data_IF_019418139450
#
_entry.id   IF_019418139450
#
_cell.length_a   1.000
_cell.length_b   1.000
_cell.length_c   1.000
_cell.angle_alpha   90.00
_cell.angle_beta   90.00
_cell.angle_gamma   90.00
#
_symmetry.space_group_name_H-M   'P 1'
#
loop_
_entity.id
_entity.type
_entity.pdbx_description
1 polymer ?
#
# COMPACT_ATOMS: atom_id res chain seq x y z
N UNK A 1 31.16 -4.60 34.65
CA UNK A 1 29.77 -5.22 34.30
C UNK A 1 28.74 -3.93 33.70
N UNK A 2 28.93 -3.20 34.08
CA UNK A 2 28.12 -1.67 32.55
C UNK A 2 28.61 -1.54 31.34
N UNK A 3 30.22 -1.49 30.87
CA UNK A 3 30.98 -1.46 30.07
C UNK A 3 30.64 -2.61 29.17
N UNK A 4 30.39 -3.31 29.41
CA UNK A 4 29.89 -4.81 28.47
C UNK A 4 28.77 -5.16 28.16
N UNK A 5 27.73 -4.54 28.57
CA UNK A 5 26.47 -4.50 28.62
C UNK A 5 26.14 -3.47 27.55
N UNK A 6 27.03 -2.35 27.64
CA UNK A 6 26.68 -1.27 26.73
C UNK A 6 27.83 -1.54 25.74
N UNK A 7 28.38 -2.49 25.26
CA UNK A 7 29.21 -2.60 24.16
C UNK A 7 28.09 -3.77 23.54
N UNK A 8 27.64 -4.95 24.10
CA UNK A 8 26.66 -5.54 23.97
C UNK A 8 25.51 -4.96 22.98
N UNK A 9 24.84 -4.22 23.60
CA UNK A 9 23.93 -3.25 23.13
C UNK A 9 24.02 -2.53 22.02
N UNK A 10 25.47 -1.89 21.65
CA UNK A 10 26.13 -1.07 20.51
C UNK A 10 26.10 -2.63 19.51
N UNK A 11 26.38 -3.42 19.78
CA UNK A 11 26.82 -5.00 18.63
C UNK A 11 25.60 -5.11 18.33
N UNK A 12 24.79 -5.40 18.84
CA UNK A 12 23.13 -5.51 18.80
C UNK A 12 22.70 -4.53 18.04
N UNK A 13 22.77 -3.48 18.65
CA UNK A 13 22.14 -2.08 17.45
C UNK A 13 22.74 -1.90 16.15
N UNK A 14 24.21 -2.67 15.49
CA UNK A 14 24.63 -2.48 14.40
C UNK A 14 24.06 -3.72 13.68
N UNK A 15 24.02 -4.96 14.10
CA UNK A 15 22.90 -6.33 13.83
C UNK A 15 21.90 -5.52 12.98
N UNK A 16 21.22 -4.96 13.95
CA UNK A 16 19.98 -5.18 13.50
C UNK A 16 19.96 -3.55 12.35
N UNK A 17 21.08 -2.79 12.17
CA UNK A 17 21.22 -2.13 11.18
C UNK A 17 21.30 -2.77 10.23
N UNK A 18 22.33 -3.64 9.85
CA UNK A 18 22.99 -4.37 9.05
C UNK A 18 22.23 -5.01 8.19
N UNK A 19 20.86 -5.78 9.12
CA UNK A 19 19.51 -6.51 8.72
C UNK A 19 19.01 -5.71 7.94
N UNK A 20 18.62 -4.63 8.38
CA UNK A 20 17.71 -3.46 7.75
C UNK A 20 18.43 -3.14 6.47
N UNK A 21 19.22 -3.30 7.02
CA UNK A 21 19.96 -2.69 5.03
C UNK A 21 20.40 -3.96 4.15
N UNK A 22 20.58 -5.19 4.64
CA UNK A 22 20.33 -6.24 3.52
C UNK A 22 18.63 -6.39 2.88
N UNK A 23 17.96 -6.70 4.17
CA UNK A 23 16.09 -6.67 3.96
C UNK A 23 15.85 -5.21 2.84
N UNK A 24 16.73 -4.06 2.66
CA UNK A 24 16.16 -2.90 2.29
C UNK A 24 17.04 -3.08 0.47
N UNK A 25 18.17 -4.17 0.10
CA UNK A 25 19.14 -3.82 -0.86
C UNK A 25 18.54 -5.63 -1.16
N UNK A 26 18.31 -6.71 -0.38
CA UNK A 26 18.10 -7.84 -1.22
C UNK A 26 16.47 -7.84 -0.93
N UNK A 27 15.57 -7.86 -0.06
CA UNK A 27 14.52 -8.11 0.32
C UNK A 27 13.70 -8.76 -1.23
N UNK A 28 13.77 -7.97 -2.50
CA UNK A 28 13.33 -8.70 -3.67
C UNK A 28 14.20 -9.55 -4.16
N UNK A 29 15.06 -9.97 -3.92
CA UNK A 29 15.56 -11.51 -4.49
C UNK A 29 14.97 -12.55 -2.89
N UNK A 30 14.53 -12.14 -1.91
CA UNK A 30 14.12 -13.17 -0.83
C UNK A 30 12.90 -13.36 -0.79
N UNK A 31 12.01 -12.88 -2.30
CA UNK A 31 10.64 -12.73 -2.18
C UNK A 31 10.26 -14.58 -1.92
N UNK A 32 9.45 -15.31 -1.38
CA UNK A 32 8.63 -16.82 -1.86
C UNK A 32 8.12 -16.64 -2.56
N UNK A 33 6.70 -15.31 -3.37
CA UNK A 33 6.14 -16.07 -4.00
C UNK A 33 6.95 -14.89 -5.69
N UNK A 34 6.36 -15.17 -6.40
CA UNK A 34 6.32 -14.15 -7.65
C UNK A 34 5.62 -12.95 -7.26
N UNK A 35 6.11 -11.32 -7.41
CA UNK A 35 5.13 -10.37 -6.87
C UNK A 35 4.44 -10.08 -8.43
N UNK A 36 4.72 -10.15 -9.75
CA UNK A 36 3.71 -10.06 -10.65
C UNK A 36 3.75 -11.08 -11.71
N UNK A 37 2.82 -11.38 -12.64
CA UNK A 37 2.27 -12.56 -13.68
C UNK A 37 1.44 -13.59 -12.87
N UNK A 38 1.02 -14.75 -13.97
CA UNK A 38 0.39 -16.01 -13.61
C UNK A 38 1.23 -16.65 -12.35
N UNK A 39 0.62 -15.96 -10.94
CA UNK A 39 1.18 -17.18 -9.90
C UNK A 39 0.56 -18.65 -10.29
N UNK A 40 0.70 -19.84 -10.16
CA UNK A 40 0.25 -20.76 -9.98
C UNK A 40 -0.55 -21.20 -8.80
N UNK A 41 0.41 -20.55 -7.56
CA UNK A 41 -0.13 -20.99 -5.81
C UNK A 41 -0.69 -20.35 -6.09
N UNK A 42 -1.18 -18.71 -6.60
CA UNK A 42 -2.39 -17.95 -6.47
C UNK A 42 -3.55 -19.07 -7.07
N UNK A 43 -3.47 -19.13 -8.20
CA UNK A 43 -4.78 -19.96 -9.28
C UNK A 43 -5.50 -21.15 -8.53
N UNK A 44 -4.34 -21.72 -8.24
CA UNK A 44 -4.86 -23.35 -7.66
C UNK A 44 -5.81 -22.65 -6.01
N UNK A 45 -5.01 -21.60 -5.40
CA UNK A 45 -5.70 -21.48 -3.94
C UNK A 45 -7.13 -20.72 -4.07
N UNK A 46 -6.84 -19.72 -5.53
CA UNK A 46 -8.20 -19.40 -5.45
C UNK A 46 -9.16 -20.17 -6.29
N UNK A 47 -9.02 -21.17 -6.83
CA UNK A 47 -10.07 -22.00 -7.25
C UNK A 47 -10.99 -23.00 -6.08
N UNK A 48 -9.86 -23.09 -4.94
CA UNK A 48 -10.32 -23.86 -4.02
C UNK A 48 -10.71 -22.63 -2.52
N UNK A 49 -10.62 -21.33 -2.56
CA UNK A 49 -11.03 -20.42 -1.51
C UNK A 49 -11.60 -19.41 -1.87
N UNK A 50 -12.07 -19.77 -3.37
CA UNK A 50 -13.10 -18.26 -4.13
C UNK A 50 -12.06 -17.09 -3.94
N UNK A 51 -12.37 -16.08 -4.36
CA UNK A 51 -11.81 -14.84 -4.43
C UNK A 51 -10.86 -13.94 -3.62
N UNK A 52 -9.48 -13.63 -3.93
CA UNK A 52 -8.87 -12.90 -2.59
C UNK A 52 -9.43 -11.58 -2.13
N UNK A 53 -9.01 -10.90 -0.97
CA UNK A 53 -7.40 -11.02 0.14
C UNK A 53 -8.55 -12.41 0.54
N UNK A 54 -6.90 -13.01 0.79
CA UNK A 54 -7.02 -14.55 1.50
C UNK A 54 -6.28 -14.12 2.95
N UNK A 55 -7.02 -14.67 4.01
CA UNK A 55 -6.06 -14.49 5.50
C UNK A 55 -4.22 -14.92 5.54
N UNK A 56 -3.58 -14.59 6.68
CA UNK A 56 -2.29 -15.25 6.91
C UNK A 56 -2.66 -16.89 7.16
N UNK A 57 -1.94 -17.48 6.17
CA UNK A 57 -1.57 -19.03 6.41
C UNK A 57 -0.60 -19.19 5.66
N UNK A 58 0.15 -21.03 5.97
CA UNK A 58 0.95 -21.81 5.79
C UNK A 58 1.60 -21.19 4.18
N UNK A 59 0.76 -21.05 3.14
CA UNK A 59 1.24 -20.86 2.04
C UNK A 59 1.18 -19.29 1.93
N UNK A 60 0.19 -18.39 2.53
CA UNK A 60 0.25 -16.75 2.58
C UNK A 60 0.86 -16.59 3.90
N UNK A 61 2.03 -16.36 4.23
CA UNK A 61 2.65 -15.89 5.88
C UNK A 61 2.41 -14.67 6.41
N UNK A 62 2.03 -13.94 5.79
CA UNK A 62 0.84 -12.47 6.33
C UNK A 62 -0.08 -12.31 5.53
N UNK A 63 -0.95 -12.87 4.70
CA UNK A 63 -2.02 -12.90 3.60
C UNK A 63 -1.87 -12.58 2.27
N UNK A 64 -3.07 -11.59 1.58
CA UNK A 64 -2.81 -11.55 0.02
C UNK A 64 -3.35 -10.59 0.19
N UNK A 65 -2.77 -9.48 -0.11
CA UNK A 65 -3.70 -8.20 -1.38
C UNK A 65 -4.69 -8.49 -1.50
N UNK A 66 -5.82 -7.55 -1.77
CA UNK A 66 -7.01 -7.88 -2.77
C UNK A 66 -6.67 -8.14 -4.56
N UNK A 67 -5.42 -8.34 -4.62
CA UNK A 67 -5.10 -8.94 -6.00
C UNK A 67 -4.73 -10.15 -5.73
N UNK A 68 -5.16 -10.65 -4.81
CA UNK A 68 -4.40 -12.44 -4.61
C UNK A 68 -2.76 -11.81 -4.46
N UNK A 69 -1.65 -11.03 -4.46
CA UNK A 69 -0.32 -11.10 -4.74
C UNK A 69 -0.25 -11.18 -3.00
N UNK A 70 0.62 -12.08 -2.90
CA UNK A 70 1.39 -12.24 -1.34
C UNK A 70 2.07 -11.04 -0.37
N UNK A 71 1.54 -10.95 0.58
CA UNK A 71 1.59 -9.43 0.95
C UNK A 71 2.76 -9.33 1.77
N UNK A 72 4.06 -10.88 1.86
CA UNK A 72 5.20 -11.06 2.58
C UNK A 72 5.86 -10.40 1.26
N UNK A 73 5.86 -11.15 0.16
CA UNK A 73 7.01 -10.48 -0.40
C UNK A 73 6.92 -9.14 -1.53
N UNK A 74 5.28 -8.81 -1.47
CA UNK A 74 5.37 -7.75 -1.16
C UNK A 74 6.03 -6.35 -0.34
N UNK A 75 6.12 -6.77 0.85
CA UNK A 75 6.66 -6.05 1.81
C UNK A 75 8.38 -5.64 1.91
N UNK A 76 9.08 -7.33 2.05
CA UNK A 76 10.51 -7.57 1.27
C UNK A 76 10.44 -6.63 0.36
N UNK A 77 10.02 -6.82 -0.85
CA UNK A 77 10.36 -5.46 -2.18
C UNK A 77 10.07 -4.35 -2.00
N UNK A 78 8.83 -3.84 -1.10
CA UNK A 78 8.49 -2.66 -0.87
C UNK A 78 9.27 -1.99 -0.60
N UNK A 79 10.39 -2.44 0.87
CA UNK A 79 11.68 -2.05 1.50
C UNK A 79 12.26 -1.10 0.78
N UNK A 80 12.93 -1.58 -0.11
CA UNK A 80 14.28 -0.44 -1.19
C UNK A 80 13.39 1.03 -1.44
N UNK A 81 11.97 0.76 -1.78
CA UNK A 81 11.46 1.94 -2.32
C UNK A 81 11.00 2.86 -1.41
N UNK A 82 10.49 2.14 0.05
CA UNK A 82 10.26 2.99 1.19
C UNK A 82 11.47 3.33 2.28
N UNK A 83 12.38 2.97 2.47
CA UNK A 83 13.28 3.23 3.72
C UNK A 83 14.27 3.77 2.33
N UNK A 84 14.90 3.43 1.07
CA UNK A 84 15.67 4.33 0.00
C UNK A 84 15.14 5.97 -0.35
N UNK A 85 13.75 5.84 -0.28
CA UNK A 85 13.34 7.12 -0.51
C UNK A 85 12.87 7.96 0.41
N UNK A 86 12.69 7.72 1.56
CA UNK A 86 13.22 8.32 3.00
C UNK A 86 14.76 8.86 2.91
N UNK A 87 15.73 7.44 2.58
CA UNK A 87 16.90 8.28 2.64
C UNK A 87 17.13 8.87 1.78
N UNK A 88 16.68 9.34 0.88
CA UNK A 88 17.11 10.26 -0.91
C UNK A 88 16.60 11.35 -0.09
N UNK A 89 15.68 11.73 0.79
CA UNK A 89 15.00 13.08 1.44
C UNK A 89 16.00 13.12 2.56
N UNK A 90 16.29 12.45 3.09
CA UNK A 90 17.43 12.85 4.22
C UNK A 90 18.50 13.45 4.07
N UNK A 91 19.11 12.77 2.80
CA UNK A 91 20.20 13.41 2.21
C UNK A 91 20.08 14.72 1.52
N UNK A 92 18.89 15.11 0.87
CA UNK A 92 18.78 16.39 0.44
C UNK A 92 18.24 17.13 1.60
N UNK A 93 18.04 17.09 2.51
CA UNK A 93 17.41 17.58 3.54
C UNK A 93 18.96 18.34 3.83
N UNK A 94 19.96 17.09 4.24
CA UNK A 94 21.17 17.51 4.60
C UNK A 94 22.46 18.35 3.88
N UNK A 95 22.36 18.02 3.15
CA UNK A 95 23.01 18.83 1.28
C UNK A 95 22.07 20.21 1.48
N UNK A 96 21.22 20.37 1.78
CA UNK A 96 20.73 21.88 2.04
C UNK A 96 20.92 22.46 3.23
N UNK A 97 20.51 22.10 3.70
CA UNK A 97 19.65 22.64 5.72
C UNK A 97 21.52 23.17 6.29
N UNK A 98 22.40 21.67 6.15
CA UNK A 98 23.58 22.02 6.97
C UNK A 98 24.31 23.13 6.42
N UNK A 99 24.56 22.91 5.27
CA UNK A 99 25.90 24.80 4.32
C UNK A 99 24.91 25.52 4.79
N UNK A 100 23.23 25.71 4.42
CA UNK A 100 22.67 26.54 5.12
C UNK A 100 23.13 27.26 6.53
N UNK A 101 22.54 26.37 7.28
CA UNK A 101 23.23 26.84 8.85
C UNK A 101 24.44 26.83 9.40
N UNK A 102 25.35 26.22 8.76
CA UNK A 102 26.55 26.54 8.29
C UNK A 102 27.27 28.05 8.21
N UNK A 103 26.69 28.38 7.07
CA UNK A 103 26.78 29.63 6.41
C UNK A 103 26.04 30.42 7.49
N UNK A 104 24.75 30.41 7.50
CA UNK A 104 24.15 31.70 8.51
C UNK A 104 24.51 31.78 9.80
N UNK A 105 24.95 30.41 10.36
CA UNK A 105 25.84 30.49 11.79
C UNK A 105 27.13 31.07 11.65
N UNK A 106 27.47 30.92 11.14
CA UNK A 106 29.04 31.74 10.83
C UNK A 106 29.04 33.09 10.04
N UNK A 107 28.14 33.62 9.74
CA UNK A 107 28.04 34.89 8.91
C UNK A 107 27.19 36.05 9.62
N UNK A 108 25.99 35.46 10.23
CA UNK A 108 24.93 35.97 11.11
C UNK A 108 23.98 36.18 9.64
N UNK A 109 24.10 36.53 8.09
CA UNK A 109 22.99 36.85 7.36
C UNK A 109 22.37 35.63 7.11
N UNK A 110 21.62 36.65 7.04
CA UNK A 110 20.22 34.92 6.57
C UNK A 110 19.82 34.53 7.77
N UNK A 111 19.76 34.56 8.74
CA UNK A 111 19.42 34.48 10.27
C UNK A 111 17.97 34.60 10.43
N UNK A 112 17.91 35.93 10.09
CA UNK A 112 16.14 36.33 10.33
C UNK A 112 15.13 35.52 9.23
N UNK A 113 15.39 35.20 7.58
CA UNK A 113 15.00 34.21 7.25
C UNK A 113 14.94 33.37 7.27
N UNK A 114 15.64 31.98 7.84
CA UNK A 114 16.26 30.85 8.34
C UNK A 114 14.88 30.75 9.17
N UNK A 115 15.18 31.70 10.69
CA UNK A 115 14.49 31.39 11.66
C UNK A 115 13.08 31.60 11.22
N UNK A 116 12.26 32.56 10.56
CA UNK A 116 11.34 32.79 9.73
C UNK A 116 10.69 31.73 9.21
N UNK A 117 11.19 31.18 8.10
CA UNK A 117 10.86 29.93 7.54
C UNK A 117 10.78 28.91 8.18
N UNK A 118 11.63 28.30 8.98
CA UNK A 118 11.42 27.84 10.28
C UNK A 118 10.52 27.27 11.23
N UNK A 119 10.30 28.45 11.53
CA UNK A 119 8.78 29.02 12.36
C UNK A 119 7.99 28.72 11.58
N UNK A 120 7.35 29.36 10.22
CA UNK A 120 6.78 28.80 9.42
C UNK A 120 6.40 27.22 9.29
N UNK A 121 7.59 26.31 9.09
CA UNK A 121 7.51 24.96 8.55
C UNK A 121 7.08 23.99 9.97
N UNK A 122 7.63 24.63 11.20
CA UNK A 122 7.30 23.70 12.31
C UNK A 122 6.29 24.17 12.86
N UNK A 123 5.39 25.12 12.36
CA UNK A 123 3.99 26.06 13.25
C UNK A 123 2.75 24.76 12.63
N UNK A 124 3.05 24.54 11.69
CA UNK A 124 2.11 23.79 10.71
C UNK A 124 2.42 22.06 10.97
N UNK A 125 1.78 21.02 11.18
CA UNK A 125 2.65 19.61 11.06
C UNK A 125 2.46 19.37 9.92
N UNK A 126 3.77 18.65 9.40
CA UNK A 126 3.90 18.61 8.02
C UNK A 126 3.14 17.64 7.24
N UNK A 127 2.07 17.17 7.96
CA UNK A 127 1.03 15.72 7.51
C UNK A 127 -0.62 17.34 6.93
N UNK A 128 -0.12 18.00 7.94
CA UNK A 128 -1.32 19.25 7.04
C UNK A 128 -1.18 20.55 6.20
N UNK A 129 0.54 20.29 6.17
CA UNK A 129 1.04 21.05 4.83
C UNK A 129 0.46 20.30 3.69
N UNK A 130 1.12 19.43 3.85
CA UNK A 130 1.62 18.06 2.25
C UNK A 130 -0.36 17.92 1.84
N UNK A 131 -0.57 17.39 2.96
CA UNK A 131 -2.06 17.19 2.51
C UNK A 131 -2.90 17.82 1.47
N UNK A 132 -3.09 18.99 1.81
CA UNK A 132 -4.21 19.92 1.59
C UNK A 132 -3.78 20.64 -0.09
N UNK A 133 -2.37 20.80 0.21
CA UNK A 133 -1.27 21.20 -1.39
C UNK A 133 -1.07 19.92 -2.01
N UNK A 134 -1.37 18.68 -1.93
CA UNK A 134 -1.17 17.38 -2.92
C UNK A 134 -2.38 17.25 -3.36
N UNK A 135 -3.59 17.39 -2.35
CA UNK A 135 -4.74 17.27 -3.09
C UNK A 135 -5.35 17.98 -4.02
N UNK A 136 -5.08 19.51 -4.17
CA UNK A 136 -5.46 20.40 -4.92
C UNK A 136 -4.79 20.01 -6.65
N UNK A 137 -3.53 19.23 -6.42
CA UNK A 137 -2.58 18.92 -7.99
C UNK A 137 -2.65 18.15 -8.31
N UNK A 138 -2.95 16.81 -7.22
CA UNK A 138 -3.18 15.25 -7.79
C UNK A 138 -3.82 15.03 -8.92
N UNK A 139 -4.48 15.47 -9.59
CA UNK A 139 -4.94 15.14 -10.81
C UNK A 139 -4.52 15.70 -11.93
N UNK A 140 -4.08 16.84 -11.71
CA UNK A 140 -2.80 17.99 -12.86
C UNK A 140 -2.00 17.35 -12.86
N UNK A 141 -0.97 16.61 -12.39
CA UNK A 141 0.51 16.23 -12.41
C UNK A 141 0.94 14.88 -12.69
N UNK A 142 1.45 14.60 -13.95
CA UNK A 142 1.69 13.06 -14.30
C UNK A 142 2.57 12.35 -12.88
N UNK A 143 2.68 11.38 -12.60
CA UNK A 143 2.85 10.62 -11.76
C UNK A 143 4.76 11.02 -11.47
N UNK A 144 5.71 11.67 -12.24
CA UNK A 144 6.69 11.67 -12.57
C UNK A 144 6.91 13.34 -11.49
N UNK A 145 6.03 14.09 -12.09
CA UNK A 145 5.80 15.28 -11.51
C UNK A 145 5.64 15.35 -10.14
N UNK A 146 4.42 14.65 -9.86
CA UNK A 146 3.80 14.43 -8.63
C UNK A 146 5.22 13.65 -7.41
N UNK A 147 5.69 13.03 -8.38
CA UNK A 147 6.92 12.35 -7.14
C UNK A 147 7.86 13.41 -6.84
N UNK A 148 8.28 14.82 -7.55
CA UNK A 148 8.85 15.61 -7.48
C UNK A 148 8.68 16.73 -6.43
N UNK A 149 7.11 17.45 -6.51
CA UNK A 149 6.70 17.84 -5.91
C UNK A 149 6.01 17.26 -4.64
N UNK A 150 5.68 16.22 -4.42
CA UNK A 150 5.83 15.23 -3.05
C UNK A 150 7.40 15.18 -2.25
N UNK A 151 8.21 15.27 -2.91
CA UNK A 151 9.71 14.89 -2.39
C UNK A 151 10.28 16.76 -2.28
N UNK A 152 9.59 17.80 -3.15
CA UNK A 152 9.55 18.91 -2.60
C UNK A 152 9.43 19.57 -1.15
N UNK A 153 7.95 19.25 -1.23
CA UNK A 153 7.25 19.17 0.03
C UNK A 153 8.00 18.77 1.33
N UNK A 154 8.23 17.43 1.08
CA UNK A 154 8.82 17.03 2.09
C UNK A 154 10.35 17.08 2.87
N UNK A 155 11.56 17.89 1.88
CA UNK A 155 12.63 18.53 1.59
C UNK A 155 11.93 19.88 2.48
N UNK A 156 11.08 20.76 1.99
CA UNK A 156 10.90 22.25 2.53
C UNK A 156 10.67 22.09 4.28
N UNK A 157 9.68 21.02 3.94
CA UNK A 157 9.38 21.15 5.69
C UNK A 157 10.49 20.81 6.74
N UNK A 158 11.77 20.12 6.45
CA UNK A 158 12.88 19.76 7.15
C UNK A 158 13.93 20.90 7.04
N UNK A 159 14.19 20.67 5.59
CA UNK A 159 15.76 21.39 5.18
C UNK A 159 15.16 22.92 6.95
N UNK A 160 14.62 24.00 6.75
CA UNK A 160 14.29 24.93 7.45
C UNK A 160 15.36 24.79 9.27
N UNK A 161 14.27 23.81 9.44
CA UNK A 161 14.70 24.03 10.82
C UNK A 161 15.81 23.04 11.46
N UNK A 162 16.63 22.25 10.49
CA UNK A 162 17.60 22.01 10.27
C UNK A 162 18.75 22.74 10.13
N UNK A 163 18.21 23.67 9.15
CA UNK A 163 19.31 24.70 9.05
C UNK A 163 19.59 26.00 10.12
N UNK A 164 18.25 26.07 11.13
CA UNK A 164 18.44 26.73 12.10
C UNK A 164 19.15 26.32 13.52
N UNK A 165 19.30 24.64 13.53
CA UNK A 165 19.25 24.01 14.53
C UNK A 165 21.08 24.50 13.81
N UNK A 166 21.93 23.79 12.86
CA UNK A 166 23.06 24.12 12.79
C UNK A 166 23.18 25.41 12.91
N UNK A 167 22.62 26.41 12.48
CA UNK A 167 22.74 27.67 12.63
C UNK A 167 23.25 28.18 14.00
N UNK A 168 22.44 27.69 15.06
CA UNK A 168 22.62 27.92 16.04
C UNK A 168 24.15 27.21 16.79
N UNK A 169 24.28 25.71 16.60
CA UNK A 169 25.29 25.25 16.82
C UNK A 169 26.22 25.81 16.57
N UNK A 170 26.48 26.48 15.51
CA UNK A 170 27.31 27.43 14.87
C UNK A 170 27.57 28.15 15.89
N UNK A 171 26.96 29.53 16.14
CA UNK A 171 27.09 30.76 16.87
C UNK A 171 27.62 29.93 18.20
N UNK A 172 26.84 28.95 19.07
CA UNK A 172 27.66 28.68 20.46
C UNK A 172 29.13 28.17 20.44
N UNK A 173 29.31 27.64 19.12
CA UNK A 173 30.87 27.46 18.68
C UNK A 173 32.16 28.69 18.22
N UNK A 174 31.17 29.56 18.48
CA UNK A 174 31.77 30.87 17.79
C UNK A 174 32.10 31.50 18.75
N UNK A 175 31.56 31.12 20.15
CA UNK A 175 31.56 32.16 21.38
C UNK A 175 33.28 31.21 21.90
N UNK A 176 33.78 30.12 21.21
CA UNK A 176 35.09 29.35 21.86
C UNK A 176 36.48 30.33 22.23
N UNK A 177 36.92 30.56 23.05
CA UNK A 177 38.07 31.00 23.06
C UNK A 177 38.96 31.28 21.44
N UNK A 178 39.35 29.28 21.15
CA UNK A 178 40.17 29.07 20.17
C UNK A 178 39.51 29.19 18.81
N UNK A 179 37.58 29.75 18.89
CA UNK A 179 37.82 30.69 17.26
C UNK A 179 38.25 32.11 17.32
N UNK A 180 38.24 32.97 18.39
CA UNK A 180 38.59 33.79 18.70
C UNK A 180 40.12 34.39 18.16
N UNK A 181 40.99 32.81 18.96
CA UNK A 181 42.70 33.21 18.31
C UNK A 181 42.72 32.67 17.10
N UNK A 182 42.05 32.12 16.25
CA UNK A 182 42.01 32.15 14.79
C UNK A 182 41.80 33.07 14.02
N UNK A 183 40.61 34.13 14.54
CA UNK A 183 40.50 34.70 13.55
C UNK A 183 41.42 36.27 13.98
N UNK A 184 42.31 36.64 15.06
CA UNK A 184 42.82 37.44 15.22
C UNK A 184 44.56 36.91 14.34
N UNK A 185 44.83 35.37 13.95
CA UNK A 185 45.51 35.27 13.26
C UNK A 185 45.24 35.47 12.04
N UNK A 186 44.16 36.00 11.70
CA UNK A 186 43.88 36.64 9.67
C UNK A 186 43.22 35.19 9.20
N UNK A 187 42.78 34.34 9.94
CA UNK A 187 41.87 33.06 9.65
C UNK A 187 40.77 33.40 8.71
N UNK A 188 40.37 33.44 7.42
CA UNK A 188 39.23 33.47 6.75
C UNK A 188 38.23 33.01 7.00
N UNK A 189 37.06 33.43 6.84
CA UNK A 189 35.09 32.45 7.54
C UNK A 189 35.55 31.37 6.49
N UNK A 190 35.73 30.94 5.72
CA UNK A 190 35.17 29.76 5.00
C UNK A 190 36.81 28.80 5.59
N UNK A 191 38.06 29.16 5.99
CA UNK A 191 38.71 28.63 7.00
C UNK A 191 38.13 27.99 7.98
N UNK A 192 37.48 28.93 8.91
CA UNK A 192 37.26 28.64 10.04
C UNK A 192 35.93 27.61 9.92
N UNK A 193 34.86 27.50 9.11
CA UNK A 193 33.86 27.08 9.07
C UNK A 193 34.38 25.36 8.58
N UNK A 194 35.15 25.59 7.49
CA UNK A 194 36.04 24.45 6.91
C UNK A 194 36.86 23.24 8.34
N UNK A 195 37.95 23.86 9.09
CA UNK A 195 38.55 23.75 9.65
C UNK A 195 38.65 23.67 11.11
N UNK A 196 37.40 24.28 11.98
CA UNK A 196 36.99 24.52 12.96
C UNK A 196 35.38 23.88 13.24
N UNK A 197 34.52 24.37 12.55
CA UNK A 197 32.90 24.02 12.75
C UNK A 197 32.79 22.84 12.15
N UNK A 198 33.21 22.49 11.08
CA UNK A 198 32.54 20.83 10.34
C UNK A 198 32.75 19.73 10.94
N UNK A 199 34.79 20.10 11.07
CA UNK A 199 35.39 18.51 12.33
C UNK A 199 34.72 18.53 13.56
N UNK A 200 34.13 19.14 14.03
CA UNK A 200 33.81 19.31 15.96
C UNK A 200 31.70 19.20 15.01
N UNK A 201 31.66 19.39 14.37
CA UNK A 201 30.02 19.04 13.92
C UNK A 201 29.45 17.79 13.51
N UNK A 202 30.77 17.10 13.40
CA UNK A 202 30.44 15.78 12.08
C UNK A 202 29.89 14.73 13.41
N UNK A 203 29.84 14.71 14.69
CA UNK A 203 29.58 13.73 15.53
C UNK A 203 27.98 13.97 15.30
N UNK A 204 27.76 15.45 15.34
CA UNK A 204 26.26 15.77 15.27
C UNK A 204 25.39 15.79 14.07
N UNK A 205 26.56 15.25 12.65
CA UNK A 205 26.00 15.45 11.51
C UNK A 205 25.42 14.05 11.63
N UNK A 206 25.91 12.75 11.90
CA UNK A 206 25.18 11.59 12.08
C UNK A 206 24.13 11.26 12.88
N UNK A 207 23.72 12.25 14.24
CA UNK A 207 23.55 12.06 14.74
C UNK A 207 21.61 13.15 14.24
N UNK A 208 21.81 14.11 13.47
CA UNK A 208 20.64 14.99 12.65
C UNK A 208 20.17 14.07 11.71
N UNK A 209 21.23 13.07 10.47
CA UNK A 209 20.83 12.17 9.65
C UNK A 209 20.00 11.08 10.34
N UNK A 210 20.16 10.40 11.35
CA UNK A 210 19.09 9.78 12.09
C UNK A 210 17.75 9.97 12.52
N UNK A 211 18.14 11.50 13.63
CA UNK A 211 17.17 11.78 13.35
C UNK A 211 15.79 12.44 12.29
N UNK A 212 16.49 12.64 11.50
CA UNK A 212 15.35 12.76 10.12
C UNK A 212 15.15 12.23 9.43
N UNK A 213 15.71 10.97 9.50
CA UNK A 213 15.21 9.51 8.92
C UNK A 213 13.94 8.66 9.43
N UNK A 214 13.94 9.36 11.33
CA UNK A 214 13.27 8.57 11.94
C UNK A 214 11.95 9.85 11.13
N UNK A 215 11.96 11.42 11.61
CA UNK A 215 10.78 11.84 11.30
C UNK A 215 10.35 12.01 10.02
N UNK A 216 10.87 11.38 8.70
CA UNK A 216 10.54 10.74 7.24
C UNK A 216 9.71 9.73 6.95
N UNK A 217 10.29 8.76 7.81
CA UNK A 217 9.63 7.77 7.94
C UNK A 217 8.70 7.64 8.79
N UNK A 218 8.11 8.52 9.69
CA UNK A 218 6.96 8.61 10.68
C UNK A 218 5.86 9.88 9.71
N UNK A 219 6.23 10.65 9.10
CA UNK A 219 5.41 11.57 7.81
C UNK A 219 5.14 10.64 6.84
N UNK A 220 5.68 9.87 6.17
CA UNK A 220 5.75 8.69 5.09
C UNK A 220 4.07 7.87 5.76
N UNK A 221 4.39 7.32 6.55
CA UNK A 221 2.90 6.47 7.70
C UNK A 221 2.09 7.61 7.73
N UNK A 222 2.14 8.85 8.28
CA UNK A 222 1.06 10.05 8.29
C UNK A 222 0.45 9.93 7.12
N UNK A 223 1.00 10.14 5.84
CA UNK A 223 0.59 9.97 4.57
C UNK A 223 0.28 9.06 3.99
N UNK A 224 0.67 8.15 4.16
CA UNK A 224 -0.16 6.91 3.81
C UNK A 224 -1.69 6.53 4.07
N UNK A 225 -1.49 7.01 5.43
CA UNK A 225 -2.97 6.92 6.32
C UNK A 225 -4.13 7.34 5.45
N UNK A 226 -3.88 9.10 5.21
CA UNK A 226 -4.21 9.65 4.31
C UNK A 226 -4.87 9.71 2.75
N UNK A 227 -3.67 8.38 1.81
CA UNK A 227 -3.97 7.82 0.82
C UNK A 227 -2.94 8.76 -0.25
N UNK A 228 -2.41 9.40 0.37
CA UNK A 228 -0.84 10.31 0.09
C UNK A 228 0.37 9.14 -0.31
N UNK A 229 0.84 8.70 -1.06
CA UNK A 229 2.14 7.96 -0.75
C UNK A 229 2.93 7.70 -2.69
N UNK A 230 4.01 7.17 -2.70
CA UNK A 230 4.94 7.43 -3.49
C UNK A 230 4.56 6.68 -5.19
N UNK A 231 4.27 5.49 -4.83
CA UNK A 231 4.11 4.40 -6.01
C UNK A 231 2.71 4.57 -6.31
N UNK A 232 1.43 5.59 -6.88
CA UNK A 232 0.61 5.37 -6.96
C UNK A 232 0.29 4.89 -8.46
N UNK A 233 -0.04 3.62 -8.21
CA UNK A 233 -0.93 3.02 -9.41
C UNK A 233 -2.27 2.66 -8.22
N UNK A 234 -2.88 3.72 -9.55
CA UNK A 234 -4.47 3.90 -9.19
C UNK A 234 -5.14 3.01 -9.82
N UNK A 235 -5.85 1.50 -9.21
CA UNK A 235 -6.25 0.87 -10.30
C UNK A 235 -7.94 1.36 -9.80
N UNK A 236 -8.63 2.14 -11.20
CA UNK A 236 -10.04 2.40 -10.67
C UNK A 236 -10.76 0.75 -10.73
N UNK A 237 -11.53 0.70 -9.48
CA UNK A 237 -11.84 -0.67 -9.39
C UNK A 237 -13.94 -0.09 -9.69
N UNK A 238 -14.30 -0.35 -11.03
CA UNK A 238 -15.70 0.17 -10.70
C UNK A 238 -16.75 -0.93 -10.60
N UNK A 239 -16.91 -1.12 -9.26
CA UNK A 239 -17.67 -2.25 -8.91
C UNK A 239 -18.78 -1.52 -8.03
N UNK A 240 -20.27 -1.68 -8.08
CA UNK A 240 -21.20 -1.40 -7.44
C UNK A 240 -21.48 -0.17 -7.26
N UNK A 241 -21.64 0.75 -8.66
CA UNK A 241 -22.72 1.80 -9.05
C UNK A 241 -21.93 3.57 -8.12
N UNK A 242 -20.73 3.01 -7.82
CA UNK A 242 -19.18 3.89 -7.66
C UNK A 242 -18.11 3.99 -8.07
N UNK A 243 -17.27 4.72 -8.66
CA UNK A 243 -16.21 5.07 -8.63
C UNK A 243 -15.12 4.82 -7.83
N UNK A 244 -14.67 3.39 -7.02
CA UNK A 244 -13.72 3.92 -6.10
C UNK A 244 -12.74 2.91 -6.55
N UNK A 245 -11.55 3.94 -6.37
CA UNK A 245 -10.07 3.73 -6.80
C UNK A 245 -9.32 3.13 -5.09
N UNK A 246 -9.23 1.71 -6.28
CA UNK A 246 -8.09 0.83 -4.84
C UNK A 246 -6.70 1.26 -5.31
N UNK A 247 -6.20 1.72 -4.20
CA UNK A 247 -5.04 2.12 -4.61
C UNK A 247 -4.04 1.09 -4.25
N UNK A 248 -3.47 0.09 -5.72
CA UNK A 248 -2.79 -1.03 -5.51
C UNK A 248 -1.82 -0.34 -5.69
N UNK A 249 -0.27 -1.04 -4.82
CA UNK A 249 0.99 -1.37 -4.91
C UNK A 249 1.62 -2.26 -6.23
N UNK A 250 1.74 -2.28 -7.14
CA UNK A 250 2.93 -2.70 -7.93
C UNK A 250 4.20 -2.89 -7.58
N UNK A 251 4.37 -2.27 -6.93
CA UNK A 251 6.00 -2.10 -6.06
C UNK A 251 6.15 -2.84 -4.88
N UNK A 252 4.76 -2.84 -4.07
CA UNK A 252 5.03 -3.42 -2.71
C UNK A 252 5.34 -2.29 -1.82
N UNK A 253 5.17 -1.34 -2.01
CA UNK A 253 6.02 -0.11 -1.01
C UNK A 253 5.17 0.24 0.16
N UNK A 254 5.56 0.44 1.35
CA UNK A 254 5.14 0.33 2.27
C UNK A 254 3.79 1.08 2.73
N UNK A 255 3.20 2.62 2.22
CA UNK A 255 3.13 3.84 2.36
C UNK A 255 1.70 3.50 1.57
N UNK A 256 1.71 2.66 0.15
CA UNK A 256 0.59 2.08 -0.66
C UNK A 256 -0.22 1.14 0.28
N UNK A 257 1.21 0.37 0.78
CA UNK A 257 0.20 -1.16 1.45
C UNK A 257 -1.08 -0.14 2.61
N UNK A 258 -0.41 0.25 3.31
CA UNK A 258 -0.98 0.76 4.73
C UNK A 258 -2.11 2.13 4.18
N UNK A 259 -1.99 2.47 3.12
CA UNK A 259 -2.86 2.88 2.09
C UNK A 259 -4.27 2.54 1.67
N UNK A 260 -3.71 1.09 1.54
CA UNK A 260 -5.11 0.02 0.65
C UNK A 260 -5.52 -0.42 1.69
N UNK A 261 -5.14 -1.03 2.92
CA UNK A 261 -5.45 -1.63 3.70
C UNK A 261 -6.20 -0.71 4.65
N UNK A 262 -6.16 0.63 4.78
CA UNK A 262 -6.82 1.13 5.77
C UNK A 262 -8.38 1.47 6.19
N UNK A 263 -8.64 1.31 4.63
CA UNK A 263 -9.91 1.65 3.98
C UNK A 263 -10.58 0.30 4.44
N UNK A 264 -9.65 -0.92 4.48
CA UNK A 264 -10.75 -2.23 4.37
C UNK A 264 -10.47 -2.66 6.03
N UNK A 265 -9.53 -1.76 7.01
CA UNK A 265 -9.24 -2.46 8.25
C UNK A 265 -10.42 -3.51 8.88
N UNK A 266 -11.35 -2.85 9.00
CA UNK A 266 -12.78 -3.94 9.57
C UNK A 266 -12.93 -5.42 8.95
N UNK A 267 -12.51 -5.33 7.63
CA UNK A 267 -12.94 -6.40 7.26
C UNK A 267 -11.19 -7.46 7.02
N UNK A 268 -10.02 -6.60 6.47
CA UNK A 268 -8.90 -7.55 6.70
C UNK A 268 -7.86 -6.73 7.46
N UNK A 269 -7.93 -6.92 8.34
CA UNK A 269 -6.85 -6.52 9.27
C UNK A 269 -5.55 -6.32 8.65
N UNK A 270 -5.14 -7.71 8.42
CA UNK A 270 -3.76 -7.98 8.09
C UNK A 270 -2.59 -7.19 7.13
N UNK A 271 -3.77 -6.33 6.01
CA UNK A 271 -3.15 -5.37 4.96
C UNK A 271 -3.13 -4.53 5.53
N UNK A 272 -2.98 -3.91 6.72
CA UNK A 272 -2.48 -2.48 6.87
C UNK A 272 -1.38 -2.85 8.55
N UNK A 273 -1.85 -3.86 9.06
CA UNK A 273 -1.14 -4.60 10.62
C UNK A 273 0.39 -5.11 9.78
N UNK A 274 0.52 -5.49 8.91
CA UNK A 274 1.60 -6.14 8.37
C UNK A 274 2.59 -5.00 7.88
N UNK A 275 2.36 -4.21 6.87
CA UNK A 275 2.90 -3.16 6.28
C UNK A 275 3.12 -2.08 7.43
N UNK A 276 2.26 -1.73 8.42
CA UNK A 276 2.43 -0.51 9.69
C UNK A 276 3.95 -1.15 10.66
N UNK A 277 3.68 -2.74 10.80
CA UNK A 277 4.75 -3.69 12.15
C UNK A 277 5.84 -3.21 10.92
N UNK A 278 6.30 -3.46 9.90
CA UNK A 278 7.39 -3.53 9.40
C UNK A 278 8.17 -2.32 9.07
N UNK A 279 7.03 -1.12 9.20
CA UNK A 279 7.59 0.58 8.79
C UNK A 279 7.40 0.86 10.61
N UNK A 280 7.09 0.39 11.67
CA UNK A 280 7.50 0.11 13.16
C UNK A 280 8.88 -0.29 13.71
N UNK A 281 9.07 -1.67 12.95
CA UNK A 281 10.23 -1.88 13.38
C UNK A 281 11.84 -1.75 12.62
N UNK A 282 11.19 -1.03 11.74
CA UNK A 282 12.23 -0.22 10.86
C UNK A 282 12.60 1.16 11.94
N UNK A 283 11.91 1.78 12.05
CA UNK A 283 11.71 3.55 12.76
C UNK A 283 12.43 2.79 14.63
N UNK A 284 11.89 1.89 15.12
CA UNK A 284 12.53 1.24 16.41
C UNK A 284 14.00 0.98 16.10
N UNK A 285 14.67 -0.09 14.84
CA UNK A 285 15.91 0.16 14.63
C UNK A 285 16.66 1.19 14.72
N UNK A 286 16.46 2.14 13.93
CA UNK A 286 17.19 3.49 13.97
C UNK A 286 17.07 4.23 15.37
N UNK A 287 15.95 4.23 15.41
CA UNK A 287 15.73 4.93 17.50
C UNK A 287 16.73 4.54 18.25
N UNK A 288 16.85 2.72 18.20
CA UNK A 288 17.22 2.12 18.94
C UNK A 288 18.95 1.96 18.42
N UNK A 289 19.54 2.48 17.81
CA UNK A 289 21.09 2.63 16.79
C UNK A 289 21.51 4.13 17.27
N UNK A 290 20.35 4.93 17.16
CA UNK A 290 20.66 6.43 17.22
C UNK A 290 20.92 6.60 18.99
N UNK A 291 20.14 6.00 19.59
CA UNK A 291 20.47 5.80 21.38
C UNK A 291 21.64 5.32 21.82
N UNK A 292 21.63 4.36 20.87
CA UNK A 292 23.03 3.50 21.53
C UNK A 292 23.93 4.47 20.71
N UNK A 293 24.65 4.58 19.90
CA UNK A 293 25.44 5.63 19.33
C UNK A 293 25.59 7.23 19.96
N UNK A 294 24.63 7.99 20.85
CA UNK A 294 24.06 8.68 21.32
C UNK A 294 24.98 8.16 22.76
N UNK A 295 24.45 7.60 23.25
CA UNK A 295 25.09 7.00 24.56
C UNK A 295 26.88 6.86 24.65
N UNK A 296 27.28 6.50 23.76
CA UNK A 296 29.25 6.21 23.10
C UNK A 296 29.53 7.10 22.77
N UNK A 297 28.71 8.48 22.39
CA UNK A 297 29.40 9.87 22.20
C UNK A 297 29.46 10.56 23.29
N UNK A 298 28.50 10.51 24.17
CA UNK A 298 27.90 11.23 25.49
C UNK A 298 28.97 10.81 26.46
N UNK A 299 29.51 9.87 26.56
CA UNK A 299 30.47 9.23 27.50
C UNK A 299 32.20 9.76 26.96
N UNK A 300 32.67 11.06 28.14
CA UNK A 300 33.74 11.89 27.55
C UNK A 300 34.99 10.47 28.15
N UNK A 301 36.08 10.02 26.90
CA UNK A 301 36.84 9.05 27.33
C UNK A 301 37.38 8.95 28.95
N UNK A 302 36.81 8.33 29.71
CA UNK A 302 37.51 8.43 31.28
C UNK A 302 38.19 6.86 30.79
N UNK A 303 39.53 6.37 30.98
CA UNK A 303 40.11 5.09 30.74
C UNK A 303 40.06 4.28 31.71
N UNK A 304 39.86 3.07 31.96
CA UNK A 304 39.96 2.04 32.69
C UNK A 304 39.60 0.38 32.46
N UNK A 305 40.25 0.04 32.24
CA UNK A 305 40.65 -1.46 32.14
C UNK A 305 39.84 -2.27 33.11
N UNK A 306 39.73 -3.29 32.88
CA UNK A 306 39.59 -4.84 33.53
C UNK A 306 38.63 -6.12 32.79
N UNK A 307 39.04 -7.18 32.36
CA UNK A 307 38.64 -7.98 32.01
C UNK A 307 37.86 -8.75 32.93
N UNK A 308 36.92 -9.80 31.88
CA UNK A 308 35.52 -9.84 33.05
C UNK A 308 35.61 -11.62 32.93
N UNK A 309 34.64 -11.75 33.92
CA UNK A 309 34.58 -13.08 33.98
C UNK A 309 33.15 -13.29 34.58
N UNK A 310 32.29 -13.66 33.83
CA UNK A 310 30.93 -13.93 33.23
C UNK A 310 30.73 -14.77 34.24
N UNK A 311 29.35 -14.17 35.02
CA UNK A 311 28.22 -15.26 35.90
C UNK A 311 26.93 -16.14 34.79
N UNK A 312 26.62 -16.74 35.00
CA UNK A 312 25.66 -17.20 33.82
C UNK A 312 24.23 -17.10 34.25
N UNK A 313 23.39 -16.23 34.91
CA UNK A 313 22.43 -16.03 35.55
C UNK A 313 21.81 -14.47 34.48
N UNK A 314 22.62 -13.69 33.96
CA UNK A 314 22.39 -12.91 33.06
C UNK A 314 22.27 -13.25 31.49
N UNK A 315 22.53 -14.13 31.27
CA UNK A 315 21.98 -14.82 30.43
C UNK A 315 20.92 -15.45 29.61
N UNK A 316 20.44 -15.29 30.65
CA UNK A 316 19.04 -16.03 30.61
C UNK A 316 17.98 -15.17 30.87
N UNK A 317 17.98 -13.82 31.66
CA UNK A 317 17.00 -12.98 31.02
C UNK A 317 16.99 -12.24 29.54
N UNK A 318 18.08 -12.18 29.16
CA UNK A 318 18.00 -11.83 27.37
C UNK A 318 17.24 -12.66 26.78
N UNK A 319 17.66 -13.93 26.73
CA UNK A 319 16.81 -15.00 25.95
C UNK A 319 15.49 -15.32 26.71
N UNK A 320 14.89 -15.04 27.67
CA UNK A 320 13.84 -15.19 28.20
C UNK A 320 12.43 -14.39 27.60
N UNK A 321 13.30 -12.71 27.53
CA UNK A 321 12.42 -11.51 26.99
C UNK A 321 11.91 -11.81 25.24
N UNK A 322 13.50 -12.54 24.59
CA UNK A 322 13.24 -13.03 23.12
C UNK A 322 12.09 -13.88 22.89
N UNK A 323 12.11 -15.10 24.24
CA UNK A 323 11.11 -16.35 24.17
C UNK A 323 9.62 -15.92 24.45
N UNK A 324 9.53 -14.85 24.96
CA UNK A 324 7.97 -14.25 25.49
C UNK A 324 7.61 -13.67 24.27
N UNK A 325 7.99 -12.10 23.61
CA UNK A 325 7.89 -12.50 22.38
C UNK A 325 7.60 -13.04 21.41
N UNK A 326 8.32 -13.73 20.97
CA UNK A 326 8.25 -15.20 20.15
C UNK A 326 6.78 -15.96 20.43
N UNK A 327 6.58 -16.26 21.92
CA UNK A 327 5.06 -16.69 22.31
C UNK A 327 3.95 -15.73 22.22
N UNK A 328 4.35 -15.12 22.60
CA UNK A 328 3.17 -13.99 22.40
C UNK A 328 2.79 -13.64 20.63
N UNK A 329 3.55 -13.47 20.28
CA UNK A 329 3.50 -13.63 18.68
C UNK A 329 2.42 -15.26 17.95
N UNK A 330 3.21 -16.53 18.98
CA UNK A 330 2.65 -17.57 18.57
C UNK A 330 0.89 -17.98 18.78
N UNK A 331 0.77 -17.30 20.66
CA UNK A 331 -0.56 -17.69 20.95
C UNK A 331 -1.58 -16.64 19.95
N UNK A 332 -1.09 -15.65 19.34
CA UNK A 332 -1.63 -14.06 19.17
C UNK A 332 -2.10 -14.92 17.47
N UNK A 333 -1.00 -15.54 16.87
CA UNK A 333 -1.70 -16.69 16.24
C UNK A 333 -2.55 -17.90 16.04
N UNK A 334 -2.57 -18.28 16.88
CA UNK A 334 -2.76 -19.22 17.60
C UNK A 334 -4.57 -19.54 17.86
N UNK A 335 -5.08 -18.41 18.04
CA UNK A 335 -6.38 -18.46 18.00
C UNK A 335 -7.18 -18.74 16.95
N UNK A 336 -7.46 -20.01 17.25
CA UNK A 336 -8.31 -20.91 15.70
C UNK A 336 -9.36 -21.48 16.55
N UNK A 337 -10.44 -21.21 17.01
CA UNK A 337 -11.49 -21.84 17.29
C UNK A 337 -12.98 -21.46 16.55
N UNK A 338 -13.11 -21.69 14.93
CA UNK A 338 -14.18 -21.99 14.67
C UNK A 338 -14.07 -23.68 13.60
N UNK A 339 -14.13 -24.41 14.57
CA UNK A 339 -13.75 -26.25 13.68
C UNK A 339 -15.40 -25.66 12.55
N UNK A 340 -15.20 -26.22 11.42
CA UNK A 340 -16.21 -26.57 10.61
C UNK A 340 -16.17 -27.68 10.92
N UNK A 341 -17.60 -28.93 10.93
CA UNK A 341 -18.35 -29.86 11.63
C UNK A 341 -17.03 -31.48 10.53
N UNK A 342 -16.38 -32.30 11.15
CA UNK A 342 -15.93 -33.57 10.05
C UNK A 342 -17.15 -34.44 10.06
N UNK A 343 -17.47 -34.11 9.12
CA UNK A 343 -18.47 -35.75 8.51
C UNK A 343 -17.98 -35.48 6.92
N UNK A 344 -17.14 -35.99 6.24
CA UNK A 344 -16.89 -37.24 5.50
C UNK A 344 -16.09 -37.94 5.37
N UNK A 345 -16.73 -39.24 4.60
CA UNK A 345 -16.17 -40.93 4.53
C UNK A 345 -14.71 -40.42 3.72
N UNK A 346 -13.51 -41.37 4.27
CA UNK A 346 -13.13 -41.93 2.86
C UNK A 346 -13.26 -42.22 2.19
N UNK A 347 -12.83 -41.59 0.69
CA UNK A 347 -12.79 -42.29 -0.28
C UNK A 347 -11.32 -42.28 -1.09
N UNK A 348 -10.76 -43.57 -1.11
CA UNK A 348 -9.63 -44.04 -1.85
C UNK A 348 -9.82 -43.71 -3.26
N UNK A 349 -8.67 -43.45 -3.75
CA UNK A 349 -8.08 -43.55 -5.09
C UNK A 349 -9.15 -44.31 -6.19
N UNK A 350 -9.68 -43.72 -7.26
CA UNK A 350 -9.94 -44.86 -8.16
C UNK A 350 -8.86 -43.94 -9.56
N UNK A 351 -7.91 -44.68 -9.50
CA UNK A 351 -7.63 -45.55 -11.24
C UNK A 351 -8.07 -45.21 -12.01
N UNK A 352 -7.47 -45.19 -13.31
CA UNK A 352 -7.50 -44.10 -14.13
C UNK A 352 -8.45 -45.17 -15.04
N UNK A 353 -9.73 -45.19 -15.28
CA UNK A 353 -10.62 -45.46 -16.37
C UNK A 353 -11.69 -44.46 -16.65
N UNK A 354 -12.26 -44.06 -17.74
CA UNK A 354 -13.19 -43.15 -17.62
C UNK A 354 -13.37 -41.86 -18.16
N UNK A 355 -12.86 -41.39 -19.80
CA UNK A 355 -14.10 -39.95 -19.67
C UNK A 355 -14.30 -39.21 -18.70
N UNK A 356 -13.20 -38.52 -18.41
CA UNK A 356 -13.67 -36.73 -17.61
C UNK A 356 -13.96 -36.01 -18.75
N UNK A 357 -15.19 -35.04 -19.33
CA UNK A 357 -15.14 -33.94 -19.56
C UNK A 357 -13.80 -32.84 -19.11
N UNK A 358 -12.82 -32.50 -19.85
CA UNK A 358 -11.97 -31.49 -19.26
C UNK A 358 -12.64 -30.43 -19.41
N UNK A 359 -13.31 -29.58 -18.52
CA UNK A 359 -14.29 -28.53 -18.34
C UNK A 359 -13.61 -27.32 -19.22
N UNK A 360 -13.53 -26.92 -20.43
CA UNK A 360 -13.27 -25.97 -21.65
C UNK A 360 -13.40 -24.58 -20.50
N UNK A 361 -12.31 -23.76 -20.76
CA UNK A 361 -12.39 -21.99 -19.58
C UNK A 361 -13.64 -21.54 -19.93
N UNK A 362 -14.72 -21.93 -21.28
CA UNK A 362 -15.96 -21.15 -21.24
C UNK A 362 -16.39 -21.96 -20.68
N UNK A 363 -16.75 -23.23 -19.86
CA UNK A 363 -17.56 -24.07 -18.97
C UNK A 363 -17.52 -23.25 -17.34
N UNK A 364 -16.17 -22.89 -16.85
CA UNK A 364 -15.34 -22.96 -15.51
C UNK A 364 -15.90 -21.17 -15.69
N UNK A 365 -15.84 -20.19 -17.32
CA UNK A 365 -16.38 -19.10 -16.42
C UNK A 365 -18.05 -18.77 -16.56
N UNK A 366 -19.02 -19.59 -17.29
CA UNK A 366 -19.95 -20.02 -17.09
C UNK A 366 -20.59 -20.48 -15.55
N UNK A 367 -19.83 -21.27 -15.23
CA UNK A 367 -19.96 -21.69 -13.49
C UNK A 367 -20.29 -20.43 -12.78
N UNK A 368 -18.78 -19.64 -12.62
CA UNK A 368 -18.30 -18.68 -12.14
C UNK A 368 -19.57 -17.26 -12.39
N UNK A 369 -19.86 -16.93 -13.42
CA UNK A 369 -20.32 -15.56 -13.69
C UNK A 369 -21.68 -16.08 -13.96
N UNK A 370 -21.99 -17.37 -14.29
CA UNK A 370 -23.47 -17.49 -14.17
C UNK A 370 -24.73 -16.97 -14.01
N UNK A 371 -24.33 -17.33 -12.82
CA UNK A 371 -25.51 -17.01 -11.69
C UNK A 371 -25.75 -15.48 -11.53
N UNK A 372 -25.01 -14.99 -11.58
CA UNK A 372 -24.70 -13.16 -11.69
C UNK A 372 -25.73 -12.86 -12.62
N UNK A 373 -24.94 -13.07 -13.91
CA UNK A 373 -25.63 -12.63 -15.10
C UNK A 373 -27.19 -13.09 -15.46
N UNK A 374 -27.36 -14.05 -14.87
CA UNK A 374 -28.78 -14.80 -14.78
C UNK A 374 -29.55 -13.63 -14.00
N UNK A 375 -29.36 -13.65 -12.54
CA UNK A 375 -29.70 -12.56 -11.75
C UNK A 375 -30.15 -11.30 -12.68
N UNK A 376 -29.07 -10.69 -13.06
CA UNK A 376 -29.33 -9.07 -14.19
C UNK A 376 -30.25 -9.14 -14.66
N UNK A 377 -30.12 -10.69 -15.60
CA UNK A 377 -31.35 -10.85 -17.01
C UNK A 377 -32.49 -10.77 -16.02
N UNK A 378 -32.84 -11.39 -15.19
CA UNK A 378 -33.87 -11.68 -14.46
C UNK A 378 -34.50 -10.50 -14.13
N UNK A 379 -34.30 -9.82 -13.25
CA UNK A 379 -33.53 -8.21 -12.90
C UNK A 379 -33.82 -7.30 -14.19
N UNK A 380 -33.22 -7.22 -15.02
CA UNK A 380 -33.51 -6.67 -15.87
C UNK A 380 -35.13 -6.82 -17.15
N UNK A 381 -35.45 -7.89 -17.08
CA UNK A 381 -36.64 -8.28 -17.29
C UNK A 381 -37.94 -8.25 -16.93
N UNK A 382 -37.52 -8.50 -15.40
CA UNK A 382 -39.18 -7.87 -14.55
C UNK A 382 -39.33 -6.67 -14.65
N UNK A 383 -38.14 -5.40 -14.97
CA UNK A 383 -38.40 -4.48 -14.39
C UNK A 383 -38.54 -3.95 -15.69
N UNK A 384 -38.78 -4.12 -16.65
CA UNK A 384 -39.37 -4.03 -18.15
C UNK A 384 -40.85 -4.66 -18.24
N UNK A 385 -40.73 -6.01 -18.06
CA UNK A 385 -42.14 -6.51 -17.76
C UNK A 385 -43.39 -5.41 -16.90
N UNK A 386 -43.06 -4.88 -15.38
CA UNK A 386 -43.54 -4.22 -14.41
C UNK A 386 -43.82 -2.46 -15.36
N UNK A 387 -43.24 -1.78 -16.69
CA UNK A 387 -43.28 -0.98 -17.25
C UNK A 387 -42.04 -0.21 -16.38
N UNK A 388 -41.17 -0.41 -15.93
CA UNK A 388 -40.08 0.60 -14.83
C UNK A 388 -39.08 0.58 -15.66
N UNK A 389 -38.98 1.45 -16.87
CA UNK A 389 -38.08 1.89 -17.72
C UNK A 389 -36.91 2.39 -16.50
N UNK A 390 -36.90 3.14 -15.63
CA UNK A 390 -36.13 3.72 -14.82
C UNK A 390 -35.22 3.24 -14.00
N UNK A 391 -35.76 1.79 -13.81
CA UNK A 391 -35.20 1.07 -13.29
C UNK A 391 -34.08 0.15 -13.66
N UNK A 392 -35.20 -0.51 -14.80
CA UNK A 392 -34.43 -1.16 -16.17
C UNK A 392 -32.83 -0.60 -16.67
N UNK A 393 -32.83 0.46 -16.95
CA UNK A 393 -32.00 1.53 -17.63
C UNK A 393 -30.47 1.13 -17.22
N UNK A 394 -30.67 0.57 -15.01
CA UNK A 394 -29.14 0.84 -14.82
C UNK A 394 -28.92 -0.48 -15.22
N UNK A 395 -28.84 -1.60 -15.67
CA UNK A 395 -28.06 -2.60 -15.97
C UNK A 395 -28.20 -2.40 -17.86
N UNK A 396 -28.33 -1.64 -18.38
CA UNK A 396 -27.73 -1.56 -19.69
C UNK A 396 -26.34 -0.75 -19.94
N UNK A 397 -25.24 -0.99 -20.95
CA UNK A 397 -24.25 -0.54 -21.00
C UNK A 397 -24.54 0.61 -21.26
N UNK A 398 -23.70 1.39 -20.75
CA UNK A 398 -23.70 2.79 -21.55
C UNK A 398 -23.05 3.55 -22.38
N UNK A 399 -22.14 2.25 -23.00
CA UNK A 399 -21.15 2.05 -23.96
C UNK A 399 -21.62 1.57 -25.40
N UNK A 400 -22.74 0.87 -25.26
CA UNK A 400 -23.77 0.33 -26.32
C UNK A 400 -24.08 0.98 -27.33
N UNK A 401 -25.23 2.45 -26.89
CA UNK A 401 -25.86 3.18 -27.51
C UNK A 401 -24.87 4.10 -27.92
N UNK A 402 -25.27 4.17 -29.55
CA UNK A 402 -24.14 5.21 -30.26
C UNK A 402 -24.77 6.25 -30.19
N UNK A 403 -24.54 7.57 -29.22
CA UNK A 403 -24.98 8.54 -29.09
C UNK A 403 -25.97 9.40 -28.98
N UNK A 404 -27.37 8.59 -29.09
CA UNK A 404 -28.57 9.23 -28.61
C UNK A 404 -28.91 9.11 -27.36
N UNK A 405 -28.51 10.59 -26.69
CA UNK A 405 -28.94 11.21 -25.39
C UNK A 405 -30.01 11.07 -25.10
N UNK A 406 -31.16 10.67 -24.87
CA UNK A 406 -32.29 10.61 -24.17
C UNK A 406 -32.50 9.22 -23.30
N UNK A 407 -32.02 9.54 -22.03
CA UNK A 407 -31.89 8.64 -21.01
C UNK A 407 -33.66 8.33 -20.55
N UNK A 408 -34.33 9.65 -21.18
CA UNK A 408 -35.94 9.14 -21.21
C UNK A 408 -36.43 8.29 -21.37
N UNK A 409 -36.28 7.59 -22.79
CA UNK A 409 -37.23 6.77 -23.61
C UNK A 409 -36.05 5.21 -23.98
N UNK A 410 -36.74 3.96 -23.56
CA UNK A 410 -36.07 2.76 -24.40
C UNK A 410 -35.31 2.74 -25.92
N UNK A 411 -34.28 2.67 -25.72
CA UNK A 411 -33.47 1.91 -27.26
C UNK A 411 -34.29 1.27 -27.89
N UNK A 412 -34.40 1.07 -29.45
CA UNK A 412 -34.72 0.27 -30.18
C UNK A 412 -33.76 -0.68 -30.04
N UNK A 413 -34.37 -2.39 -29.74
CA UNK A 413 -35.58 -2.99 -29.45
C UNK A 413 -36.71 -3.02 -28.59
N UNK A 414 -36.40 -2.39 -27.13
CA UNK A 414 -36.48 -2.97 -25.63
C UNK A 414 -37.75 -1.37 -25.95
N UNK A 415 -37.74 -0.75 -26.82
CA UNK A 415 -39.32 0.29 -26.95
C UNK A 415 -40.64 -0.67 -27.22
N UNK A 416 -40.05 -1.33 -28.34
CA UNK A 416 -40.96 -1.91 -29.15
C UNK A 416 -41.51 -3.39 -27.95
N UNK A 417 -40.71 -3.89 -27.11
CA UNK A 417 -40.95 -4.81 -25.94
C UNK A 417 -41.48 -3.77 -25.31
N UNK A 418 -41.20 -3.39 -24.63
CA UNK A 418 -42.01 -2.41 -23.35
C UNK A 418 -43.46 -2.12 -24.13
N UNK A 419 -43.74 -1.81 -25.25
CA UNK A 419 -45.26 -1.63 -25.88
C UNK A 419 -46.31 -3.05 -25.81
N UNK A 420 -45.42 -4.48 -26.13
CA UNK A 420 -45.75 -5.21 -25.88
C UNK A 420 -46.21 -5.86 -24.84
N UNK A 421 -45.63 -5.69 -23.79
CA UNK A 421 -45.55 -5.76 -22.35
C UNK A 421 -46.68 -4.94 -21.47
N UNK A 422 -46.98 -3.98 -22.41
CA UNK A 422 -47.87 -2.11 -21.97
C UNK A 422 -49.45 -3.02 -22.57
N UNK A 423 -49.44 -3.75 -23.30
CA UNK A 423 -50.77 -4.18 -23.89
C UNK A 423 -50.84 -5.25 -23.48
N UNK A 424 -50.57 -6.08 -22.25
CA UNK A 424 -50.75 -7.11 -21.50
C UNK A 424 -50.99 -8.64 -22.19
N UNK A 425 -50.44 -8.32 -23.19
CA UNK A 425 -50.35 -9.51 -24.18
C UNK A 425 -49.05 -11.05 -23.59
N UNK A 426 -48.24 -10.05 -23.08
CA UNK A 426 -46.93 -10.85 -23.14
C UNK A 426 -46.61 -11.00 -21.93
N UNK A 427 -45.99 -12.89 -21.17
CA UNK A 427 -45.71 -12.41 -19.64
C UNK A 427 -44.48 -13.22 -19.62
N UNK A 428 -43.93 -12.62 -18.79
CA UNK A 428 -42.26 -13.18 -18.67
C UNK A 428 -41.77 -14.48 -17.98
N UNK A 429 -41.45 -15.68 -18.26
CA UNK A 429 -41.01 -16.50 -17.72
C UNK A 429 -40.27 -16.99 -16.96
N UNK A 430 -39.05 -15.92 -17.11
CA UNK A 430 -37.74 -16.21 -16.67
C UNK A 430 -37.05 -16.41 -17.44
N UNK A 431 -35.10 -16.55 -17.58
CA UNK A 431 -34.32 -17.68 -18.15
C UNK A 431 -34.17 -18.26 -18.14
N UNK A 432 -34.45 -18.83 -19.29
CA UNK A 432 -34.24 -20.11 -19.73
C UNK A 432 -33.09 -21.36 -20.08
N UNK A 433 -32.05 -20.19 -20.31
CA UNK A 433 -30.81 -21.26 -20.93
C UNK A 433 -29.22 -19.90 -21.06
N UNK A 434 -28.26 -20.26 -20.87
CA UNK A 434 -27.88 -19.19 -20.94
C UNK A 434 -26.12 -20.01 -21.51
N UNK A 435 -25.51 -19.11 -22.50
CA UNK A 435 -24.63 -19.47 -23.73
C UNK A 435 -23.57 -18.24 -23.72
N UNK A 436 -22.04 -18.59 -23.46
CA UNK A 436 -21.08 -18.04 -24.13
C UNK A 436 -21.30 -18.01 -25.28
N UNK A 437 -21.59 -16.40 -25.93
CA UNK A 437 -21.40 -15.98 -27.57
C UNK A 437 -20.10 -15.88 -27.95
N UNK A 438 -19.22 -16.26 -27.54
CA UNK A 438 -17.73 -15.13 -27.84
C UNK A 438 -16.83 -15.71 -29.18
N UNK A 439 -16.94 -15.10 -29.81
CA UNK A 439 -16.12 -14.88 -31.31
C UNK A 439 -14.55 -14.88 -30.93
N UNK A 440 -13.53 -15.26 -31.49
CA UNK A 440 -11.74 -15.09 -30.92
C UNK A 440 -11.43 -13.93 -29.95
N UNK A 441 -10.88 -14.54 -29.13
CA UNK A 441 -10.13 -13.86 -28.53
C UNK A 441 -10.57 -12.82 -27.64
N UNK A 442 -11.82 -11.89 -28.13
CA UNK A 442 -12.46 -10.75 -27.21
C UNK A 442 -13.28 -11.64 -26.25
N UNK A 443 -13.57 -10.38 -25.09
CA UNK A 443 -14.03 -10.22 -24.04
C UNK A 443 -15.31 -10.88 -24.31
N UNK A 444 -15.70 -11.82 -22.89
CA UNK A 444 -16.79 -13.05 -22.96
C UNK A 444 -18.27 -12.14 -23.38
N UNK A 445 -18.54 -12.71 -24.05
CA UNK A 445 -20.29 -11.86 -24.41
C UNK A 445 -21.02 -13.15 -23.99
N UNK A 446 -22.31 -12.81 -23.05
CA UNK A 446 -23.02 -13.47 -22.65
C UNK A 446 -24.12 -13.78 -23.20
N UNK A 447 -25.18 -14.71 -23.81
CA UNK A 447 -26.29 -14.43 -24.00
C UNK A 447 -27.03 -15.62 -23.35
N UNK A 448 -28.25 -14.79 -22.94
CA UNK A 448 -29.52 -15.24 -22.02
C UNK A 448 -30.56 -15.62 -22.98
N UNK A 449 -31.12 -17.04 -22.84
CA UNK A 449 -32.72 -16.87 -23.78
C UNK A 449 -33.37 -16.82 -22.81
N UNK A 450 -34.55 -16.14 -23.01
CA UNK A 450 -35.78 -15.81 -22.02
C UNK A 450 -36.85 -15.79 -22.15
N UNK A 451 -38.05 -16.92 -21.91
CA UNK A 451 -39.07 -17.63 -21.89
C UNK A 451 -40.11 -16.42 -21.51
N UNK A 452 -40.98 -16.58 -22.96
CA UNK A 452 -42.06 -15.32 -22.64
C UNK A 452 -43.72 -16.23 -23.75
N UNK A 453 -44.44 -15.35 -22.80
CA UNK A 453 -46.23 -16.20 -22.75
C UNK A 453 -47.12 -15.43 -23.75
N UNK A 454 -46.99 -15.30 -25.09
CA UNK A 454 -48.20 -14.30 -25.06
C UNK A 454 -49.37 -14.79 -24.65
N UNK A 455 -50.49 -13.95 -25.61
CA UNK A 455 -51.96 -13.72 -24.71
C UNK A 455 -52.71 -15.37 -24.90
N UNK A 456 -51.82 -15.67 -26.10
CA UNK A 456 -52.96 -17.01 -26.60
C UNK A 456 -52.05 -18.26 -25.68
N UNK A 457 -51.22 -18.06 -24.88
CA UNK A 457 -50.61 -19.18 -24.25
C UNK A 457 -49.58 -19.83 -25.06
N UNK A 458 -48.88 -19.26 -26.16
CA UNK A 458 -47.88 -19.58 -27.34
C UNK A 458 -46.51 -19.41 -26.39
N UNK A 459 -45.56 -19.98 -26.36
CA UNK A 459 -44.28 -19.92 -25.71
C UNK A 459 -43.14 -19.04 -27.10
N UNK A 460 -42.71 -17.93 -26.70
CA UNK A 460 -41.69 -17.27 -27.73
C UNK A 460 -40.27 -17.65 -26.75
N UNK A 461 -39.28 -17.33 -27.39
CA UNK A 461 -38.25 -17.26 -27.04
C UNK A 461 -37.36 -15.83 -27.39
N UNK A 462 -37.32 -15.08 -26.17
CA UNK A 462 -37.02 -13.90 -26.90
C UNK A 462 -34.32 -14.20 -26.48
N UNK A 463 -33.92 -13.18 -27.09
CA UNK A 463 -32.47 -13.52 -26.40
C UNK A 463 -32.08 -11.90 -26.40
N UNK A 464 -31.22 -11.93 -24.99
CA UNK A 464 -30.41 -11.01 -24.70
C UNK A 464 -28.83 -10.90 -24.45
N UNK A 465 -28.06 -10.08 -24.53
CA UNK A 465 -26.43 -10.24 -24.49
C UNK A 465 -26.33 -9.69 -24.11
N UNK A 466 -25.11 -10.00 -22.79
CA UNK A 466 -24.40 -9.20 -21.48
C UNK A 466 -23.21 -9.31 -21.85
N UNK A 467 -22.72 -8.04 -21.32
CA UNK A 467 -20.53 -8.28 -21.39
C UNK A 467 -20.28 -8.78 -20.36
N UNK A 468 -19.47 -9.04 -20.05
CA UNK A 468 -18.51 -9.43 -18.53
C UNK A 468 -18.26 -8.60 -17.65
N UNK A 469 -18.83 -7.36 -17.97
CA UNK A 469 -19.47 -6.49 -16.50
C UNK A 469 -20.68 -6.88 -16.35
N UNK A 470 -21.78 -7.59 -16.68
CA UNK A 470 -23.19 -7.90 -16.17
C UNK A 470 -23.96 -7.09 -16.72
N UNK A 471 -23.94 -6.42 -18.22
CA UNK A 471 -24.53 -5.18 -18.47
C UNK A 471 -25.06 -5.80 -19.98
N UNK A 472 -26.55 -5.62 -19.84
CA UNK A 472 -26.97 -5.75 -21.10
C UNK A 472 -26.77 -4.96 -22.58
N UNK A 473 -26.32 -4.93 -23.24
CA UNK A 473 -25.67 -4.73 -24.50
C UNK A 473 -26.86 -4.56 -26.08
N UNK A 474 -27.38 -5.34 -26.40
CA UNK A 474 -28.57 -5.69 -26.90
C UNK A 474 -29.45 -6.56 -26.85
N UNK A 475 -30.73 -6.95 -27.76
CA UNK A 475 -31.48 -7.78 -27.30
C UNK A 475 -31.89 -8.03 -28.87
N UNK A 476 -32.55 -9.19 -29.07
CA UNK A 476 -33.26 -10.01 -30.28
C UNK A 476 -34.67 -10.17 -30.05
N UNK A 477 -35.55 -10.24 -30.82
CA UNK A 477 -37.08 -11.60 -31.09
C UNK A 477 -36.56 -11.68 -32.24
N UNK A 478 -36.82 -13.27 -31.80
CA UNK A 478 -36.88 -13.82 -33.39
C UNK A 478 -38.19 -14.83 -33.35
#
# INVERSE_FOLDING_TARGET
MSTFKHTLQYRLAWIFLILLVVVCVYGGYLTPHPLQGNNPVLLEYSAQHGPPPYPPSSVFWLGTDHRGNDLFSLLLNGAKYTLGFGLLICVIRLLIGVPLGLLTGALGKGKLWVTMLSSATTSIPGLLFIYPTIYGFRDHLDKFYFLIFLSGLMVLIGVFPLALQFAQRVEALQQNLYIAASQTIGASKFRIITRHHLPHLWPELGYAFLVELVQIYFLIAQLAIVGIFIGADAANSSEGGGSWVIATSSSGEWGALIASGFRHIMHFPWLILAPISFLAVSVLILSYFLKQIQKRLSKPYLYQGGSPTLTKSQLAIVCGSLAVACVSLYLFLSDKDSNPPSDTPVVSTPEQNGTGHVLTNQEIMLKQSGPAIQDTADKFMTYMSEGKWDYAQTYLDPNSQNGTSSKDLPPAPFDKWMELFSKQNYKFGGVSDLKIVSKDNEVPIFEATLSITDGSNNRQEWKIRLNHMQRVTSGTNE
#
